data_IF_399968919090
#
_entry.id   IF_399968919090
#
_cell.length_a   1.000
_cell.length_b   1.000
_cell.length_c   1.000
_cell.angle_alpha   90.00
_cell.angle_beta   90.00
_cell.angle_gamma   90.00
#
_symmetry.space_group_name_H-M   'P 1'
#
loop_
_entity.id
_entity.type
_entity.pdbx_description
1 polymer ?
#
# COMPACT_ATOMS: atom_id res chain seq x y z
N UNK A 1 14.30 7.15 11.22
CA UNK A 1 13.32 6.72 11.28
C UNK A 1 12.33 7.35 9.93
N UNK A 2 12.38 8.63 9.82
CA UNK A 2 11.70 9.39 8.84
C UNK A 2 11.20 8.81 7.56
N UNK A 3 12.83 8.65 7.00
CA UNK A 3 13.19 7.98 5.58
C UNK A 3 11.89 6.80 5.14
N UNK A 4 11.91 5.72 6.07
CA UNK A 4 10.97 4.78 6.32
C UNK A 4 9.38 5.66 5.71
N UNK A 5 8.82 5.96 6.92
CA UNK A 5 7.59 6.63 6.91
C UNK A 5 7.35 7.84 5.89
N UNK A 6 8.24 8.49 4.88
CA UNK A 6 7.99 9.08 3.70
C UNK A 6 7.51 8.15 2.81
N UNK A 7 8.73 6.94 2.89
CA UNK A 7 8.52 5.97 1.90
C UNK A 7 7.09 4.94 2.13
N UNK A 8 6.87 4.51 3.30
CA UNK A 8 5.53 4.38 3.12
C UNK A 8 4.25 5.07 2.68
N UNK A 9 4.13 6.12 3.41
CA UNK A 9 2.95 7.34 2.66
C UNK A 9 3.28 7.39 0.96
N UNK A 10 4.18 7.39 0.67
CA UNK A 10 4.77 7.37 -1.17
C UNK A 10 3.41 6.43 -1.55
N UNK A 11 4.02 4.63 -1.01
CA UNK A 11 3.41 3.55 -1.51
C UNK A 11 2.32 3.80 -1.08
N UNK A 12 1.33 4.28 -0.19
CA UNK A 12 0.59 4.32 -0.14
C UNK A 12 -0.44 5.15 -0.65
N UNK A 13 0.22 6.02 -0.69
CA UNK A 13 -0.91 6.86 -2.21
C UNK A 13 -0.68 6.62 -3.50
N UNK A 14 0.32 5.35 -3.61
CA UNK A 14 0.04 5.20 -5.26
C UNK A 14 -0.52 3.91 -5.24
N UNK A 15 -0.46 3.24 -4.13
CA UNK A 15 -1.94 2.18 -4.72
C UNK A 15 -3.13 2.68 -4.08
N UNK A 16 -3.29 3.20 -3.29
CA UNK A 16 -4.59 3.88 -2.63
C UNK A 16 -5.19 4.89 -4.43
N UNK A 17 -4.59 5.60 -4.42
CA UNK A 17 -4.98 6.48 -5.89
C UNK A 17 -4.15 6.33 -7.11
N UNK A 18 -3.63 6.61 -7.28
CA UNK A 18 -2.61 6.79 -8.59
C UNK A 18 -3.08 4.94 -9.77
N UNK A 19 -3.01 3.56 -9.01
CA UNK A 19 -3.37 2.99 -9.30
C UNK A 19 -4.86 2.42 -9.85
N UNK A 20 -5.44 2.74 -8.74
CA UNK A 20 -7.12 2.86 -9.23
C UNK A 20 -7.14 3.37 -10.57
N UNK A 21 -7.05 4.99 -10.28
CA UNK A 21 -7.19 5.46 -11.66
C UNK A 21 -6.79 5.36 -12.85
N UNK A 22 -5.29 4.57 -13.16
CA UNK A 22 -4.61 3.98 -14.18
C UNK A 22 -5.53 3.06 -14.11
N UNK A 23 -5.53 1.96 -13.35
CA UNK A 23 -6.90 0.60 -14.39
C UNK A 23 -7.68 1.06 -14.69
N UNK A 24 -8.66 1.78 -13.89
CA UNK A 24 -9.97 2.37 -14.56
C UNK A 24 -9.84 3.32 -15.93
N UNK A 25 -8.81 3.95 -15.95
CA UNK A 25 -8.64 4.25 -17.58
C UNK A 25 -8.52 3.24 -18.35
N UNK A 26 -7.30 2.75 -18.23
CA UNK A 26 -7.38 1.62 -19.23
C UNK A 26 -8.08 0.78 -19.39
N UNK A 27 -9.09 0.06 -18.72
CA UNK A 27 -10.59 -0.85 -18.44
C UNK A 27 -11.12 -0.15 -19.86
N UNK A 28 -11.53 1.52 -19.52
CA UNK A 28 -12.37 1.65 -20.85
C UNK A 28 -11.51 1.87 -21.59
N UNK A 29 -9.99 2.54 -22.13
CA UNK A 29 -9.25 2.00 -23.32
C UNK A 29 -9.50 0.56 -23.76
N UNK A 30 -9.91 -0.34 -23.02
CA UNK A 30 -9.82 -1.83 -23.20
C UNK A 30 -11.09 -2.12 -24.08
N UNK A 31 -11.71 -1.32 -23.39
CA UNK A 31 -13.73 -1.40 -23.96
C UNK A 31 -13.40 -0.82 -25.30
N UNK A 32 -12.97 0.63 -25.40
CA UNK A 32 -12.93 0.98 -26.69
C UNK A 32 -12.33 0.39 -27.68
N UNK A 33 -11.15 -0.54 -27.35
CA UNK A 33 -9.92 -1.09 -28.53
C UNK A 33 -11.10 -2.49 -29.02
N UNK A 34 -11.53 -2.70 -28.11
CA UNK A 34 -12.54 -4.27 -28.47
C UNK A 34 -13.45 -3.54 -29.40
N UNK A 35 -13.99 -2.27 -29.21
CA UNK A 35 -15.06 -1.63 -30.14
C UNK A 35 -14.49 -1.28 -31.74
N UNK A 36 -13.13 -0.96 -31.77
CA UNK A 36 -12.72 -0.97 -32.68
C UNK A 36 -12.37 -1.92 -33.49
N UNK A 37 -11.87 -3.10 -32.99
CA UNK A 37 -11.26 -4.55 -33.51
C UNK A 37 -12.34 -4.87 -33.83
N UNK A 38 -13.51 -4.61 -33.34
CA UNK A 38 -14.37 -5.56 -34.07
C UNK A 38 -15.14 -5.31 -35.11
N UNK A 39 -15.20 -3.57 -35.17
CA UNK A 39 -15.83 -2.97 -36.04
C UNK A 39 -14.64 -3.62 -37.33
N UNK A 40 -13.52 -3.71 -37.34
CA UNK A 40 -12.43 -3.62 -38.31
C UNK A 40 -12.89 -5.57 -38.69
N UNK A 41 -12.93 -6.14 -37.79
CA UNK A 41 -12.92 -7.56 -37.56
C UNK A 41 -14.65 -7.49 -38.85
N UNK A 42 -15.68 -6.81 -38.26
CA UNK A 42 -16.34 -7.15 -39.18
C UNK A 42 -16.73 -6.54 -40.33
N UNK A 43 -15.91 -5.45 -41.18
CA UNK A 43 -15.59 -4.97 -41.89
C UNK A 43 -14.84 -5.68 -42.90
N UNK A 44 -13.96 -6.90 -42.38
CA UNK A 44 -13.02 -7.77 -42.66
C UNK A 44 -14.13 -8.78 -43.35
N UNK A 45 -14.78 -9.26 -42.62
CA UNK A 45 -15.73 -10.23 -43.14
C UNK A 45 -16.73 -10.22 -43.93
N UNK A 46 -17.23 -8.85 -44.31
CA UNK A 46 -18.20 -8.09 -45.27
C UNK A 46 -17.36 -8.26 -46.83
N UNK A 47 -15.84 -8.29 -46.61
CA UNK A 47 -15.25 -7.86 -47.76
C UNK A 47 -15.02 -9.53 -48.46
N UNK A 48 -15.42 -9.55 -49.76
CA UNK A 48 -15.53 -10.63 -50.80
C UNK A 48 -14.44 -10.72 -51.46
N UNK A 49 -13.52 -11.35 -51.42
CA UNK A 49 -12.22 -10.87 -52.57
C UNK A 49 -12.13 -12.26 -53.49
N UNK A 50 -12.42 -12.20 -54.71
CA UNK A 50 -12.74 -13.10 -55.88
C UNK A 50 -13.95 -14.00 -55.82
N UNK A 51 -14.75 -14.34 -54.86
CA UNK A 51 -15.71 -15.16 -54.80
C UNK A 51 -15.72 -15.51 -53.78
N UNK A 52 -14.61 -15.38 -52.49
CA UNK A 52 -14.21 -15.82 -51.63
C UNK A 52 -14.41 -15.42 -50.53
N UNK A 53 -14.62 -15.45 -49.17
CA UNK A 53 -14.64 -14.64 -47.81
C UNK A 53 -13.67 -14.33 -47.78
N UNK A 54 -12.72 -13.09 -47.24
CA UNK A 54 -11.49 -13.20 -46.68
C UNK A 54 -11.47 -13.94 -44.65
N UNK A 55 -10.04 -14.59 -44.78
CA UNK A 55 -9.91 -15.50 -43.39
C UNK A 55 -9.98 -14.53 -42.68
N UNK A 56 -10.00 -13.23 -42.66
CA UNK A 56 -9.29 -12.11 -41.60
C UNK A 56 -9.02 -12.41 -40.04
N UNK A 57 -7.95 -12.97 -40.39
CA UNK A 57 -6.37 -13.80 -39.68
C UNK A 57 -6.35 -12.76 -38.83
N UNK A 58 -5.60 -11.54 -39.50
CA UNK A 58 -5.21 -10.53 -38.32
C UNK A 58 -6.01 -9.62 -37.60
N UNK A 59 -7.38 -9.19 -38.05
CA UNK A 59 -8.16 -9.04 -37.34
C UNK A 59 -8.73 -9.76 -36.32
N UNK A 60 -9.00 -10.97 -36.47
CA UNK A 60 -9.08 -12.23 -35.40
C UNK A 60 -8.16 -11.84 -34.45
N UNK A 61 -7.36 -12.37 -34.76
CA UNK A 61 -5.86 -11.97 -33.76
C UNK A 61 -6.36 -10.78 -33.11
N UNK A 62 -6.65 -9.72 -33.62
CA UNK A 62 -6.44 -8.43 -33.23
C UNK A 62 -7.39 -8.19 -31.87
N UNK A 63 -8.34 -8.67 -32.11
CA UNK A 63 -9.85 -8.61 -31.14
C UNK A 63 -9.96 -9.62 -30.38
N UNK A 64 -9.02 -10.83 -30.18
CA UNK A 64 -8.73 -11.79 -29.59
C UNK A 64 -7.57 -11.23 -28.23
N UNK A 65 -6.87 -10.22 -28.91
CA UNK A 65 -5.56 -9.59 -28.10
C UNK A 65 -6.20 -8.43 -27.25
N UNK A 66 -7.35 -7.67 -27.72
CA UNK A 66 -7.48 -7.19 -27.18
C UNK A 66 -8.91 -7.12 -25.90
N UNK A 67 -9.46 -7.96 -26.05
CA UNK A 67 -10.16 -9.06 -25.26
C UNK A 67 -9.35 -9.41 -24.28
N UNK A 68 -7.91 -10.42 -24.64
CA UNK A 68 -7.14 -10.52 -23.39
C UNK A 68 -6.51 -9.41 -22.26
N UNK A 69 -6.49 -8.20 -23.38
CA UNK A 69 -5.59 -7.40 -22.83
C UNK A 69 -7.02 -6.69 -21.36
N UNK A 70 -8.28 -6.70 -21.96
CA UNK A 70 -9.25 -5.90 -21.06
C UNK A 70 -9.58 -6.49 -19.71
N UNK A 71 -9.69 -8.40 -20.34
CA UNK A 71 -9.59 -9.27 -18.98
C UNK A 71 -8.22 -9.00 -17.86
N UNK A 72 -7.15 -8.93 -18.42
CA UNK A 72 -5.93 -8.24 -17.47
C UNK A 72 -6.29 -7.35 -16.73
N UNK A 73 -6.61 -6.24 -17.52
CA UNK A 73 -6.91 -4.80 -16.64
C UNK A 73 -7.27 -4.94 -15.76
N UNK A 74 -9.43 -6.11 -15.90
CA UNK A 74 -10.32 -6.40 -14.57
C UNK A 74 -9.63 -6.95 -13.77
N UNK A 75 -8.83 -7.89 -13.85
CA UNK A 75 -7.97 -8.61 -13.01
C UNK A 75 -7.35 -8.11 -11.94
N UNK A 76 -6.58 -6.79 -12.55
CA UNK A 76 -5.17 -5.66 -11.90
C UNK A 76 -6.09 -4.87 -11.00
N UNK A 77 -7.28 -4.60 -11.42
CA UNK A 77 -8.34 -3.79 -10.44
C UNK A 77 -8.39 -4.53 -9.44
N UNK A 78 -8.70 -5.84 -9.33
CA UNK A 78 -8.83 -6.83 -8.18
C UNK A 78 -7.83 -7.13 -7.64
N UNK A 79 -6.59 -7.37 -7.99
CA UNK A 79 -4.75 -7.01 -7.74
C UNK A 79 -4.76 -6.18 -6.35
N UNK A 80 -5.02 -4.52 -7.15
CA UNK A 80 -4.90 -3.51 -6.71
C UNK A 80 -5.77 -3.40 -5.41
N UNK A 81 -6.85 -3.78 -5.60
CA UNK A 81 -7.92 -3.76 -4.39
C UNK A 81 -7.59 -4.32 -3.40
N UNK A 82 -6.27 -5.38 -3.66
CA UNK A 82 -6.60 -6.41 -2.16
C UNK A 82 -5.27 -5.93 -1.83
N UNK A 83 -4.40 -5.62 -2.32
CA UNK A 83 -3.20 -5.05 -2.18
C UNK A 83 -3.11 -3.72 -1.15
N UNK A 84 -4.10 -2.82 -1.69
CA UNK A 84 -4.57 -1.44 -1.04
C UNK A 84 -4.67 -2.13 0.03
N UNK A 85 -5.73 -2.94 0.30
CA UNK A 85 -6.43 -3.14 2.00
C UNK A 85 -5.31 -3.53 2.38
N UNK A 86 -4.59 -5.05 2.13
CA UNK A 86 -3.28 -5.70 2.88
C UNK A 86 -2.26 -4.53 3.34
N UNK A 87 -1.76 -3.86 2.54
CA UNK A 87 -1.16 -2.47 2.72
C UNK A 87 -1.28 -1.78 4.13
N UNK A 88 -2.37 -1.16 3.75
CA UNK A 88 -2.77 -0.25 4.87
C UNK A 88 -3.07 -0.80 6.56
N UNK A 89 -2.94 -2.21 6.60
CA UNK A 89 -2.98 -3.18 7.24
C UNK A 89 -1.70 -3.29 8.16
N UNK A 90 -0.97 -3.42 7.19
CA UNK A 90 0.55 -3.71 7.52
C UNK A 90 1.13 -2.42 7.94
N UNK A 91 0.74 -1.12 7.42
CA UNK A 91 1.19 -0.37 7.73
C UNK A 91 0.88 0.28 9.08
N UNK A 92 -0.81 0.03 9.13
CA UNK A 92 -1.14 0.81 10.56
C UNK A 92 -0.41 -0.01 11.98
N UNK A 93 -0.65 -1.49 11.37
CA UNK A 93 0.74 -2.11 12.46
C UNK A 93 2.15 -1.47 12.83
N UNK A 94 2.71 -1.33 11.69
CA UNK A 94 3.84 -0.95 11.71
C UNK A 94 4.29 0.56 12.41
N UNK A 95 2.75 1.70 12.46
CA UNK A 95 3.01 3.10 12.71
C UNK A 95 2.53 2.39 14.33
N UNK A 96 2.15 1.57 14.78
CA UNK A 96 1.40 1.78 15.59
C UNK A 96 2.90 0.93 16.73
N UNK A 97 3.58 -0.27 16.32
CA UNK A 97 4.49 -0.41 16.85
C UNK A 97 6.08 0.69 17.37
N UNK A 98 5.72 1.27 16.04
CA UNK A 98 6.52 2.68 15.95
C UNK A 98 6.65 3.63 17.17
N UNK A 99 5.06 3.95 16.98
CA UNK A 99 4.32 5.02 18.07
C UNK A 99 4.86 4.60 19.76
N UNK A 100 4.71 3.41 20.27
CA UNK A 100 5.04 2.68 21.07
C UNK A 100 6.49 3.08 21.38
N UNK A 101 7.00 1.96 20.83
CA UNK A 101 8.92 2.29 20.56
C UNK A 101 9.14 3.80 20.88
N UNK A 102 8.88 4.77 19.85
CA UNK A 102 8.87 6.09 20.08
C UNK A 102 8.57 6.75 21.73
N UNK A 103 7.25 6.18 22.31
CA UNK A 103 6.65 6.83 23.27
C UNK A 103 7.62 6.43 24.78
N UNK A 104 7.63 5.16 24.66
CA UNK A 104 8.85 4.14 25.82
C UNK A 104 10.35 5.15 25.82
N UNK A 105 10.94 5.43 24.58
CA UNK A 105 12.23 6.40 24.48
C UNK A 105 11.80 7.68 24.91
N UNK A 106 10.51 8.43 24.63
CA UNK A 106 10.75 9.94 24.75
C UNK A 106 10.35 10.13 25.98
N UNK A 107 9.61 9.34 26.65
CA UNK A 107 8.57 9.71 27.57
C UNK A 107 8.63 8.83 28.83
N UNK A 108 8.71 7.25 28.90
CA UNK A 108 8.66 6.29 29.74
C UNK A 108 10.21 6.61 30.68
N UNK A 109 11.08 6.18 29.43
CA UNK A 109 12.73 5.90 29.97
C UNK A 109 13.05 7.16 30.76
N UNK A 110 13.07 8.19 30.25
CA UNK A 110 13.36 9.67 31.22
C UNK A 110 13.11 9.91 32.30
N UNK A 111 10.88 9.17 32.12
CA UNK A 111 10.75 9.69 33.87
C UNK A 111 10.88 8.20 34.39
N UNK A 112 11.67 7.09 33.84
CA UNK A 112 11.74 6.01 34.61
C UNK A 112 13.02 6.35 35.57
N UNK A 113 14.22 7.18 34.88
CA UNK A 113 15.59 7.58 34.98
C UNK A 113 15.52 8.33 36.07
N UNK A 114 14.53 9.46 35.64
CA UNK A 114 13.90 10.80 36.74
C UNK A 114 13.89 9.77 38.50
N UNK A 115 12.83 9.11 38.41
CA UNK A 115 12.07 8.41 39.62
C UNK A 115 13.04 7.38 40.48
N UNK A 116 14.53 6.56 39.56
CA UNK A 116 15.79 5.89 39.82
C UNK A 116 16.18 7.06 40.64
N UNK A 117 16.82 7.86 40.33
CA UNK A 117 17.57 9.48 40.91
C UNK A 117 16.92 10.19 41.91
N UNK A 118 15.58 10.06 41.96
CA UNK A 118 15.27 10.99 43.39
C UNK A 118 15.12 9.95 44.33
N UNK A 119 14.99 8.38 43.90
CA UNK A 119 14.73 7.60 44.99
C UNK A 119 16.02 7.25 45.56
N UNK A 120 17.54 7.42 44.59
CA UNK A 120 18.89 7.11 45.61
C UNK A 120 18.88 8.08 45.97
N UNK A 121 18.93 9.55 45.66
CA UNK A 121 18.96 10.89 46.51
C UNK A 121 18.10 10.75 47.57
N UNK A 122 16.70 10.23 47.92
CA UNK A 122 16.27 10.00 48.96
C UNK A 122 16.78 9.23 50.44
N UNK A 123 17.20 7.66 49.38
CA UNK A 123 17.95 6.57 50.54
C UNK A 123 19.38 7.41 50.75
N UNK A 124 20.04 7.60 50.02
CA UNK A 124 21.35 8.19 50.55
C UNK A 124 21.25 9.32 51.50
N UNK A 125 20.66 10.19 51.66
CA UNK A 125 19.91 10.98 52.62
C UNK A 125 19.79 10.26 54.08
N UNK A 126 18.98 9.04 54.17
CA UNK A 126 18.71 8.62 55.21
C UNK A 126 19.63 7.69 55.67
N UNK A 127 20.60 7.10 55.01
CA UNK A 127 22.08 6.81 54.92
C UNK A 127 22.95 7.42 55.91
N UNK A 128 22.97 8.95 55.54
CA UNK A 128 23.46 9.65 56.42
C UNK A 128 23.16 10.22 57.55
N UNK A 129 21.64 9.83 58.03
CA UNK A 129 21.25 10.62 59.14
C UNK A 129 21.78 9.60 60.45
N UNK A 130 22.55 10.37 61.45
CA UNK A 130 22.73 9.60 62.67
C UNK A 130 22.23 8.82 63.32
N UNK A 131 21.94 7.96 64.03
CA UNK A 131 21.34 6.92 64.70
C UNK A 131 20.88 7.77 65.83
N UNK A 132 19.07 7.74 66.43
CA UNK A 132 18.97 8.86 67.33
C UNK A 132 19.53 8.58 68.57
N UNK A 133 20.06 9.70 69.53
CA UNK A 133 20.01 9.50 70.86
C UNK A 133 19.23 9.02 71.48
N UNK A 134 19.01 8.14 72.17
CA UNK A 134 18.37 7.05 72.82
C UNK A 134 18.94 7.63 74.01
N UNK A 135 18.05 8.89 74.95
CA UNK A 135 17.78 9.26 75.77
C UNK A 135 17.69 8.26 77.19
N UNK A 136 19.10 7.96 77.80
CA UNK A 136 18.52 7.68 79.21
C UNK A 136 18.34 6.31 79.95
#
# INVERSE_FOLDING_TARGET
MEIMAMEMQKVDAWIQQERPQYWTREVRRGFDKIAETRVALNRCEMRTVAGQRSACIEEKQAFAAAKRRLELCQEQIKNVRRWAMKLGHEENEFRGRLSGLRRCVESDLPKAIALLEQTATVLEAYAELPPPETEG
#
